data_IF_466209523565
#
_entry.id   IF_466209523565
#
_cell.length_a   1.000
_cell.length_b   1.000
_cell.length_c   1.000
_cell.angle_alpha   90.00
_cell.angle_beta   90.00
_cell.angle_gamma   90.00
#
_symmetry.space_group_name_H-M   'P 1'
#
loop_
_entity.id
_entity.type
_entity.pdbx_description
1 polymer ?
#
# COMPACT_ATOMS: atom_id res chain seq x y z
N UNK A 1 4.78 -5.53 -18.26
CA UNK A 1 5.15 -4.10 -19.09
C UNK A 1 6.35 -3.52 -18.85
N UNK A 2 7.13 -3.15 -19.53
CA UNK A 2 8.51 -2.50 -19.28
C UNK A 2 7.80 -1.08 -18.75
N UNK A 3 8.34 -0.70 -17.44
CA UNK A 3 8.32 0.49 -16.96
C UNK A 3 9.33 1.14 -16.42
N UNK A 4 9.84 2.29 -16.51
CA UNK A 4 10.86 3.06 -15.38
C UNK A 4 10.05 4.18 -14.64
N UNK A 5 10.73 4.06 -13.23
CA UNK A 5 10.47 4.67 -12.38
C UNK A 5 10.01 6.49 -13.04
N UNK A 6 11.26 6.75 -14.19
CA UNK A 6 10.62 8.13 -14.40
C UNK A 6 9.94 8.62 -15.76
N UNK A 7 9.02 7.25 -15.64
CA UNK A 7 8.30 6.99 -17.01
C UNK A 7 6.99 7.82 -16.55
N UNK A 8 6.09 8.60 -16.41
CA UNK A 8 4.66 9.54 -16.38
C UNK A 8 3.49 8.21 -16.68
N UNK A 9 2.71 7.87 -15.71
CA UNK A 9 1.75 7.13 -16.42
C UNK A 9 0.62 7.99 -16.17
N UNK A 10 -0.18 8.57 -16.83
CA UNK A 10 -1.18 9.53 -17.19
C UNK A 10 -2.46 9.12 -17.47
N UNK A 11 -3.31 9.03 -16.80
CA UNK A 11 -4.90 8.41 -17.13
C UNK A 11 -5.72 9.40 -17.69
N UNK A 12 -6.17 9.24 -19.11
CA UNK A 12 -6.68 9.85 -19.92
C UNK A 12 -8.24 10.70 -19.33
N UNK A 13 -8.89 10.37 -18.16
CA UNK A 13 -9.84 10.42 -17.41
C UNK A 13 -9.02 11.45 -15.99
N UNK A 14 -8.24 11.66 -15.73
CA UNK A 14 -7.54 12.29 -15.41
C UNK A 14 -6.25 12.85 -15.24
N UNK A 15 -6.02 13.86 -16.46
CA UNK A 15 -4.84 14.68 -16.29
C UNK A 15 -3.73 15.25 -15.45
N UNK A 16 -4.57 15.30 -14.32
CA UNK A 16 -4.28 15.86 -12.74
C UNK A 16 -3.41 14.64 -12.07
N UNK A 17 -3.51 13.29 -12.10
CA UNK A 17 -3.31 11.90 -11.33
C UNK A 17 -1.97 11.56 -12.51
N UNK A 18 -0.83 11.81 -11.93
CA UNK A 18 0.57 11.17 -12.48
C UNK A 18 0.73 10.22 -11.65
N UNK A 19 1.16 8.88 -11.88
CA UNK A 19 1.40 7.69 -11.52
C UNK A 19 3.04 7.13 -11.39
N UNK A 20 3.89 6.85 -11.40
CA UNK A 20 5.34 6.86 -11.19
C UNK A 20 5.26 4.97 -10.96
N UNK A 21 5.55 4.17 -11.46
CA UNK A 21 5.94 2.84 -11.07
C UNK A 21 6.82 2.62 -10.76
N UNK A 22 7.72 1.67 -10.02
CA UNK A 22 8.69 1.62 -9.29
C UNK A 22 9.21 0.29 -9.78
N UNK A 23 8.29 -0.49 -10.11
CA UNK A 23 8.70 -1.71 -10.27
C UNK A 23 9.12 -2.79 -9.35
N UNK A 24 8.98 -2.43 -7.76
CA UNK A 24 9.26 -2.55 -6.78
C UNK A 24 10.56 -3.24 -6.16
N UNK A 25 10.68 -3.76 -5.30
CA UNK A 25 11.87 -4.28 -4.47
C UNK A 25 12.07 -5.68 -4.84
N UNK A 26 13.06 -5.88 -5.64
CA UNK A 26 13.81 -7.56 -5.68
C UNK A 26 14.34 -8.39 -4.04
N UNK A 27 14.34 -9.18 -4.10
CA UNK A 27 15.11 -10.03 -2.65
C UNK A 27 16.35 -9.71 -3.30
N UNK A 28 17.01 -8.80 -2.11
CA UNK A 28 18.26 -8.60 -1.89
C UNK A 28 18.13 -6.78 -2.94
N UNK A 29 17.44 -6.13 -3.03
CA UNK A 29 18.06 -5.06 -3.61
C UNK A 29 17.64 -3.97 -3.10
N UNK A 30 18.19 -2.88 -2.96
CA UNK A 30 18.13 -1.73 -2.17
C UNK A 30 17.25 -0.68 -2.69
N UNK A 31 16.89 0.08 -2.01
CA UNK A 31 15.65 1.14 -2.54
C UNK A 31 16.48 2.61 -2.79
N UNK A 32 17.57 2.23 -3.49
CA UNK A 32 18.49 3.40 -3.98
C UNK A 32 17.45 4.01 -5.42
N UNK A 33 17.02 3.44 -5.59
CA UNK A 33 15.95 3.65 -7.21
C UNK A 33 15.23 4.79 -6.55
N UNK A 34 14.53 4.39 -5.59
CA UNK A 34 12.79 5.19 -4.99
C UNK A 34 13.24 6.22 -4.43
N UNK A 35 14.19 6.35 -3.62
CA UNK A 35 14.95 7.10 -2.69
C UNK A 35 15.56 8.36 -3.71
N UNK A 36 16.52 8.02 -4.61
CA UNK A 36 16.93 8.90 -5.88
C UNK A 36 15.64 10.25 -6.09
N UNK A 37 14.88 8.85 -6.70
CA UNK A 37 13.35 9.46 -7.32
C UNK A 37 12.66 10.39 -6.30
N UNK A 38 12.40 10.00 -5.17
CA UNK A 38 11.89 11.00 -4.55
C UNK A 38 12.58 12.26 -3.88
N UNK A 39 13.93 11.97 -3.76
CA UNK A 39 15.28 13.66 -3.60
C UNK A 39 14.98 13.92 -5.31
N UNK A 40 14.86 13.77 -6.49
CA UNK A 40 14.68 14.41 -7.38
C UNK A 40 13.42 15.48 -7.57
N UNK A 41 12.20 14.63 -7.53
CA UNK A 41 11.27 15.03 -7.26
C UNK A 41 10.91 16.22 -6.10
N UNK A 42 11.12 15.91 -4.90
CA UNK A 42 11.35 16.84 -3.48
C UNK A 42 12.23 18.52 -4.07
N UNK A 43 12.98 17.98 -5.21
CA UNK A 43 14.06 19.02 -5.33
C UNK A 43 13.41 20.30 -6.12
N UNK A 44 12.53 19.68 -7.24
CA UNK A 44 11.59 20.52 -8.30
C UNK A 44 11.22 21.50 -7.85
N UNK A 45 11.35 22.72 -8.44
CA UNK A 45 10.88 24.17 -8.03
C UNK A 45 9.65 24.23 -8.13
N UNK A 46 8.72 23.73 -8.81
CA UNK A 46 7.33 23.77 -9.07
C UNK A 46 6.37 22.48 -8.29
N UNK A 47 5.66 23.02 -7.28
CA UNK A 47 4.91 22.12 -6.56
C UNK A 47 4.29 20.71 -7.53
N UNK A 48 3.54 21.72 -8.90
CA UNK A 48 2.96 20.79 -9.27
C UNK A 48 3.82 19.46 -10.16
N UNK A 49 5.41 19.22 -10.10
CA UNK A 49 6.53 18.81 -10.29
C UNK A 49 7.10 18.31 -9.47
N UNK A 50 6.56 18.30 -7.76
CA UNK A 50 7.02 17.44 -6.54
C UNK A 50 6.36 16.36 -6.46
N UNK A 51 6.85 15.27 -5.89
CA UNK A 51 6.25 13.89 -5.16
C UNK A 51 5.21 14.40 -4.18
N UNK A 52 3.92 13.87 -4.35
CA UNK A 52 2.63 14.03 -3.39
C UNK A 52 2.45 12.90 -2.43
N UNK A 53 2.67 12.12 -3.07
CA UNK A 53 2.64 11.12 -2.02
C UNK A 53 3.44 9.53 -2.78
N UNK A 54 3.85 8.28 -1.62
CA UNK A 54 4.03 7.34 -2.15
C UNK A 54 2.70 5.78 -2.00
N UNK A 55 2.63 5.25 -2.80
CA UNK A 55 1.74 3.93 -2.28
C UNK A 55 2.51 3.15 -2.38
N UNK A 56 2.77 2.34 -1.12
CA UNK A 56 3.26 1.56 -0.68
C UNK A 56 2.47 0.10 -0.65
N UNK A 57 2.40 -0.62 -1.22
CA UNK A 57 1.39 -2.14 -1.84
C UNK A 57 2.07 -3.15 -1.53
N UNK A 58 1.32 -3.69 -0.88
CA UNK A 58 1.83 -5.57 -0.10
C UNK A 58 0.29 -6.11 -0.70
N UNK A 59 1.31 -7.63 -1.25
CA UNK A 59 0.22 -8.63 -1.40
C UNK A 59 0.34 -8.61 0.21
N UNK A 60 -1.04 -9.12 0.45
CA UNK A 60 -1.60 -9.99 1.42
C UNK A 60 -1.05 -11.39 1.75
N UNK A 61 0.30 -11.53 2.61
CA UNK A 61 0.56 -12.66 2.62
C UNK A 61 0.06 -14.42 2.40
N UNK A 62 0.80 -15.25 2.22
CA UNK A 62 0.38 -16.66 1.82
C UNK A 62 1.45 -17.30 2.68
N UNK A 63 0.88 -18.38 3.01
CA UNK A 63 1.59 -19.63 3.86
C UNK A 63 3.09 -19.50 4.45
N UNK A 64 3.20 -18.21 5.53
CA UNK A 64 4.30 -17.84 6.47
C UNK A 64 5.21 -16.80 5.73
N UNK A 65 4.87 -16.36 4.33
CA UNK A 65 5.25 -15.25 3.79
C UNK A 65 5.51 -13.98 4.51
N UNK A 66 6.68 -13.16 4.08
CA UNK A 66 7.18 -12.07 5.09
C UNK A 66 6.53 -10.83 4.51
N UNK A 67 5.53 -10.13 5.19
CA UNK A 67 5.26 -8.92 4.68
C UNK A 67 6.47 -7.98 4.38
N UNK A 68 7.43 -7.99 5.32
CA UNK A 68 8.69 -6.83 4.99
C UNK A 68 9.54 -7.62 4.57
N UNK A 69 10.01 -7.08 3.53
CA UNK A 69 11.28 -7.59 2.67
C UNK A 69 12.29 -6.25 3.07
N UNK A 70 13.41 -6.71 2.38
CA UNK A 70 14.97 -5.70 3.08
C UNK A 70 14.81 -4.39 2.88
N UNK A 71 14.24 -4.34 1.40
CA UNK A 71 14.25 -3.05 0.58
C UNK A 71 12.95 -2.22 0.83
N UNK A 72 11.91 -3.16 1.43
CA UNK A 72 10.68 -1.94 2.47
C UNK A 72 11.27 -1.39 3.77
N UNK A 73 11.68 -2.61 4.29
CA UNK A 73 12.31 -2.17 5.67
C UNK A 73 13.54 -0.69 5.27
N UNK A 74 14.50 -1.01 4.93
CA UNK A 74 15.19 0.38 4.80
C UNK A 74 14.37 1.38 3.86
N UNK A 75 13.44 1.28 3.04
CA UNK A 75 12.43 2.71 2.53
C UNK A 75 11.92 3.10 3.92
N UNK A 76 11.22 2.49 4.99
CA UNK A 76 10.45 2.89 5.94
C UNK A 76 11.52 3.08 7.09
N UNK A 77 12.59 2.49 6.99
CA UNK A 77 13.71 3.20 8.11
C UNK A 77 13.97 4.51 7.47
N UNK A 78 14.37 4.65 6.38
CA UNK A 78 14.78 6.31 5.55
C UNK A 78 13.49 6.96 5.70
N UNK A 79 11.81 6.48 5.74
CA UNK A 79 11.32 7.77 6.06
C UNK A 79 11.30 8.10 7.62
N UNK A 80 11.59 6.80 8.54
CA UNK A 80 11.40 7.36 9.82
C UNK A 80 12.57 8.07 10.17
N UNK A 81 13.97 8.39 9.79
CA UNK A 81 14.99 8.75 9.77
C UNK A 81 15.22 10.40 9.51
N UNK A 82 13.91 10.53 8.40
CA UNK A 82 13.64 12.03 7.87
C UNK A 82 14.34 12.41 6.25
N UNK A 83 14.71 11.32 5.62
CA UNK A 83 15.25 11.27 4.41
C UNK A 83 14.34 11.37 3.15
N UNK A 84 13.04 11.15 3.68
CA UNK A 84 11.92 10.78 2.81
C UNK A 84 11.61 12.33 2.65
N UNK A 85 11.54 13.46 3.75
CA UNK A 85 10.97 14.60 4.24
C UNK A 85 9.39 14.52 4.66
N UNK A 86 8.72 15.19 4.53
CA UNK A 86 7.22 15.14 5.17
C UNK A 86 6.42 14.55 3.73
N UNK A 87 7.15 13.51 2.92
CA UNK A 87 6.00 12.57 2.54
C UNK A 87 4.89 11.70 2.70
N UNK A 88 3.65 12.12 2.43
CA UNK A 88 2.96 10.99 3.22
C UNK A 88 3.27 9.67 2.44
N UNK A 89 3.03 8.81 3.06
CA UNK A 89 2.89 7.10 2.61
C UNK A 89 1.72 6.55 3.02
N UNK A 90 1.12 6.09 1.73
CA UNK A 90 -0.07 5.65 1.87
C UNK A 90 0.06 3.84 1.71
N UNK A 91 -0.17 3.32 3.09
CA UNK A 91 -0.12 1.74 2.81
C UNK A 91 -0.99 1.13 2.16
N UNK A 92 -0.60 0.07 1.16
CA UNK A 92 -2.52 -0.41 0.20
C UNK A 92 -1.94 -1.80 0.63
N UNK A 93 -3.03 -2.63 1.29
CA UNK A 93 -2.76 -3.88 0.96
C UNK A 93 -3.80 -4.68 0.02
N UNK A 94 -2.97 -5.62 -0.84
CA UNK A 94 -3.65 -5.88 -1.76
C UNK A 94 -4.14 -7.42 -2.25
N UNK A 95 -4.96 -8.03 -2.92
CA UNK A 95 -4.96 -9.27 -3.05
C UNK A 95 -6.15 -9.92 -2.20
N UNK A 96 -6.96 -9.23 -1.24
CA UNK A 96 -7.89 -9.16 -0.55
C UNK A 96 -9.12 -10.41 -0.82
N UNK A 97 -9.35 -10.18 -1.92
CA UNK A 97 -10.54 -11.52 -2.16
C UNK A 97 -9.45 -12.95 -2.34
N UNK A 98 -7.99 -12.95 -2.63
CA UNK A 98 -7.21 -13.78 -2.28
C UNK A 98 -7.27 -14.40 -0.99
N UNK A 99 -7.41 -13.73 -0.03
CA UNK A 99 -7.40 -13.70 1.23
C UNK A 99 -8.80 -14.50 1.63
N UNK A 100 -9.85 -13.75 1.29
CA UNK A 100 -11.25 -14.73 1.37
C UNK A 100 -11.54 -15.97 0.68
N UNK A 101 -11.08 -16.06 -0.70
CA UNK A 101 -11.04 -16.96 -0.91
C UNK A 101 -10.67 -18.37 -0.35
N UNK A 102 -9.08 -17.87 0.55
CA UNK A 102 -8.59 -18.86 0.97
C UNK A 102 -9.39 -19.10 2.65
N UNK A 103 -9.63 -18.42 2.94
CA UNK A 103 -10.83 -18.61 4.53
C UNK A 103 -11.98 -19.25 4.02
N UNK A 104 -12.60 -19.00 3.21
CA UNK A 104 -13.75 -20.11 2.42
C UNK A 104 -13.32 -21.52 2.33
N UNK A 105 -12.43 -21.97 1.99
CA UNK A 105 -11.55 -23.09 1.54
C UNK A 105 -11.14 -23.75 2.93
N UNK A 106 -11.36 -23.68 4.06
CA UNK A 106 -10.88 -23.27 5.01
C UNK A 106 -12.10 -23.74 6.45
N UNK A 107 -12.86 -22.77 5.91
CA UNK A 107 -14.24 -22.70 6.74
C UNK A 107 -14.78 -24.94 6.52
N UNK A 108 -14.84 -25.10 7.86
CA UNK A 108 -15.70 -25.96 7.84
C UNK A 108 -16.88 -26.11 7.69
N UNK A 109 -17.62 -26.93 6.69
CA UNK A 109 -18.86 -26.64 6.25
C UNK A 109 -19.76 -27.38 7.33
N UNK A 110 -19.54 -28.06 8.34
CA UNK A 110 -20.04 -28.56 9.48
C UNK A 110 -20.02 -27.30 10.24
N UNK A 111 -19.66 -25.95 10.33
CA UNK A 111 -19.46 -25.13 11.77
C UNK A 111 -20.67 -23.86 10.64
N UNK A 112 -20.92 -24.38 9.33
CA UNK A 112 -21.73 -22.92 8.96
C UNK A 112 -23.39 -23.51 8.10
N UNK A 113 -23.49 -24.58 8.97
CA UNK A 113 -24.81 -25.37 8.36
C UNK A 113 -26.03 -24.63 8.93
N UNK A 114 -25.65 -24.12 10.35
CA UNK A 114 -27.10 -23.63 10.47
C UNK A 114 -27.36 -22.38 10.41
N UNK A 115 -25.86 -21.75 9.76
CA UNK A 115 -26.11 -20.65 9.54
C UNK A 115 -27.05 -19.58 8.70
N UNK A 116 -27.24 -18.47 8.55
CA UNK A 116 -27.80 -17.96 7.32
C UNK A 116 -26.82 -17.23 6.12
N UNK A 117 -26.76 -17.14 4.94
CA UNK A 117 -25.79 -16.88 4.30
C UNK A 117 -25.31 -15.40 4.35
N UNK A 118 -26.09 -14.76 4.98
CA UNK A 118 -25.55 -13.04 5.52
C UNK A 118 -25.13 -13.05 7.14
N UNK A 119 -25.00 -14.43 7.88
CA UNK A 119 -24.24 -14.39 9.20
C UNK A 119 -23.03 -15.16 9.06
N UNK A 120 -22.69 -16.24 7.72
CA UNK A 120 -21.40 -16.67 7.06
C UNK A 120 -20.34 -15.51 6.56
N UNK A 121 -21.34 -14.40 5.85
CA UNK A 121 -20.66 -13.54 4.81
C UNK A 121 -20.23 -12.78 6.37
N UNK A 122 -20.50 -11.85 7.29
CA UNK A 122 -20.24 -11.11 7.91
C UNK A 122 -18.90 -12.06 9.23
N UNK A 123 -19.18 -13.25 9.20
CA UNK A 123 -18.22 -14.18 10.27
C UNK A 123 -17.35 -14.05 9.30
N UNK A 124 -17.01 -14.10 7.80
CA UNK A 124 -16.21 -14.15 6.98
C UNK A 124 -15.16 -12.28 6.76
N UNK A 125 -15.93 -11.58 6.56
CA UNK A 125 -15.45 -10.17 6.65
C UNK A 125 -14.81 -10.27 8.43
N UNK A 126 -15.05 -10.64 9.31
CA UNK A 126 -14.60 -10.28 10.71
C UNK A 126 -13.55 -10.97 10.34
N UNK A 127 -13.38 -12.32 10.29
CA UNK A 127 -12.46 -12.85 10.10
C UNK A 127 -11.33 -12.54 9.43
N UNK A 128 -11.69 -11.97 8.05
CA UNK A 128 -10.60 -11.53 7.19
C UNK A 128 -9.73 -10.27 7.57
N UNK A 129 -10.64 -10.02 8.33
CA UNK A 129 -10.42 -8.72 8.87
C UNK A 129 -9.13 -7.99 9.93
N UNK A 130 -9.66 -9.57 10.79
CA UNK A 130 -8.88 -10.10 12.18
C UNK A 130 -7.61 -10.91 11.67
N UNK A 131 -7.92 -11.36 10.43
CA UNK A 131 -6.35 -12.01 9.37
C UNK A 131 -5.74 -10.80 9.08
N UNK A 132 -6.08 -10.07 8.53
CA UNK A 132 -5.59 -9.03 7.60
C UNK A 132 -5.04 -8.14 9.06
N UNK A 133 -5.63 -7.80 10.22
CA UNK A 133 -4.93 -6.99 11.00
C UNK A 133 -3.65 -7.96 11.69
N UNK A 134 -3.73 -8.81 11.93
CA UNK A 134 -2.57 -9.95 12.48
C UNK A 134 -1.30 -10.15 11.13
N UNK A 135 -1.49 -10.03 10.02
CA UNK A 135 -0.58 -10.85 9.45
C UNK A 135 -0.26 -9.22 8.69
N UNK A 136 -0.60 -8.35 8.79
CA UNK A 136 -0.37 -6.90 7.90
C UNK A 136 -0.24 -6.07 8.72
N UNK A 137 -1.51 -5.85 9.07
CA UNK A 137 -1.52 -4.25 9.83
C UNK A 137 -0.45 -4.52 11.23
N UNK A 138 -0.58 -5.58 12.32
CA UNK A 138 0.34 -5.45 13.64
C UNK A 138 2.23 -5.53 13.52
N UNK A 139 2.67 -6.38 12.21
CA UNK A 139 3.70 -6.39 11.98
C UNK A 139 4.19 -5.01 11.85
N UNK A 140 3.57 -4.31 10.78
CA UNK A 140 4.17 -3.24 10.16
C UNK A 140 4.00 -2.28 10.96
N UNK A 141 2.91 -1.39 11.95
CA UNK A 141 2.66 -1.05 12.83
C UNK A 141 3.98 -1.01 14.45
N UNK A 142 4.41 -2.68 14.46
CA UNK A 142 5.41 -2.72 15.59
C UNK A 142 6.69 -2.21 14.74
N UNK A 143 7.02 -2.34 13.34
CA UNK A 143 7.90 -1.24 12.36
C UNK A 143 7.95 0.11 12.21
N UNK A 144 6.70 0.80 11.53
CA UNK A 144 6.50 1.88 11.96
C UNK A 144 6.97 2.95 13.12
N UNK A 145 6.74 2.03 14.51
CA UNK A 145 6.41 2.56 15.68
C UNK A 145 5.36 3.87 15.90
N UNK A 146 5.23 4.85 17.04
CA UNK A 146 4.44 5.23 17.35
C UNK A 146 4.01 6.70 17.07
N UNK A 147 5.08 6.77 15.74
CA UNK A 147 4.88 8.63 15.09
C UNK A 147 4.12 8.75 13.64
N UNK A 148 3.51 7.45 13.41
CA UNK A 148 2.64 7.23 12.56
C UNK A 148 1.02 7.66 12.64
N UNK A 149 0.51 8.79 11.77
CA UNK A 149 -0.62 9.02 11.77
C UNK A 149 -1.75 8.24 11.19
N UNK A 150 -2.44 7.20 11.47
CA UNK A 150 -3.64 6.18 11.09
C UNK A 150 -4.64 6.77 10.65
N UNK A 151 -4.87 6.54 9.23
CA UNK A 151 -5.97 7.04 8.57
C UNK A 151 -6.98 5.46 8.13
N UNK A 152 -7.27 4.68 8.63
CA UNK A 152 -8.43 3.35 8.10
C UNK A 152 -9.43 4.75 6.88
N UNK A 153 -8.65 4.63 5.59
CA UNK A 153 -10.11 5.12 4.32
C UNK A 153 -10.93 4.18 3.85
N UNK A 154 -12.36 4.12 4.53
CA UNK A 154 -13.25 3.05 3.96
C UNK A 154 -13.17 3.97 2.96
N UNK A 155 -13.60 3.44 1.37
CA UNK A 155 -13.94 4.37 0.29
C UNK A 155 -14.94 5.57 0.44
N UNK A 156 -14.97 6.43 0.86
CA UNK A 156 -16.13 7.23 0.36
C UNK A 156 -15.20 8.65 -0.79
N UNK A 157 -15.81 8.50 -1.64
CA UNK A 157 -15.27 9.73 -2.96
C UNK A 157 -15.42 10.83 -2.46
N UNK A 158 -13.93 11.16 -2.26
CA UNK A 158 -14.33 12.84 -1.44
C UNK A 158 -13.52 13.73 -2.68
N UNK A 159 -14.55 14.40 -3.58
CA UNK A 159 -14.67 15.44 -4.46
C UNK A 159 -14.13 17.13 -3.73
N UNK A 160 -12.57 16.95 -3.33
CA UNK A 160 -12.09 17.98 -3.09
C UNK A 160 -10.72 18.59 -3.13
N UNK A 161 -10.14 18.04 -4.59
CA UNK A 161 -8.65 18.93 -4.84
C UNK A 161 -8.83 19.67 -5.88
N UNK A 162 -9.98 20.73 -6.33
CA UNK A 162 -9.41 21.64 -7.39
C UNK A 162 -8.27 22.29 -7.98
N UNK A 163 -7.36 21.86 -8.69
CA UNK A 163 -6.23 23.00 -8.81
C UNK A 163 -4.88 22.05 -8.70
N UNK A 164 -4.49 21.59 -8.23
CA UNK A 164 -3.50 20.42 -7.81
C UNK A 164 -3.30 19.72 -8.71
N UNK A 165 -1.79 18.88 -9.28
CA UNK A 165 -1.69 18.01 -9.55
C UNK A 165 -0.43 17.20 -8.87
N UNK A 166 -1.27 15.60 -8.63
CA UNK A 166 -1.00 14.54 -7.88
C UNK A 166 0.05 13.78 -8.68
N UNK A 167 1.51 13.87 -8.11
CA UNK A 167 2.41 13.14 -8.66
C UNK A 167 2.41 11.55 -7.74
N UNK A 168 2.47 10.58 -7.72
CA UNK A 168 2.38 9.05 -6.91
C UNK A 168 3.69 8.29 -7.51
N UNK A 169 3.98 7.62 -6.49
CA UNK A 169 4.97 6.53 -7.16
C UNK A 169 4.43 5.21 -6.13
N UNK A 170 3.79 4.36 -6.84
CA UNK A 170 3.28 3.28 -6.78
C UNK A 170 4.68 2.04 -6.47
N UNK A 171 4.88 1.64 -5.12
CA UNK A 171 5.72 0.68 -4.90
C UNK A 171 5.08 -0.50 -4.62
N UNK A 172 5.94 -1.84 -5.15
CA UNK A 172 5.09 -3.01 -5.37
C UNK A 172 5.70 -3.51 -4.63
#
# INVERSE_FOLDING_TARGET
>A
GEATIDQEFISPQNDRFILHDSKGFEPGEKDNVVRDFIGRRKAMPDLKDQLHAVWLCFEIPRAGGRLLETGVEQFLTSKREGELGEIPIVVVFTKYDTLLDRMERTLNKSFTKDLSKEAVQELMKKSAKDKLKEVCIAPLEKFAGSNVERRELEYEAQSRLKGLRFNVVLQT
#
